data_IF_927596950984
#
_entry.id   IF_927596950984
#
_cell.length_a   1.000
_cell.length_b   1.000
_cell.length_c   1.000
_cell.angle_alpha   90.00
_cell.angle_beta   90.00
_cell.angle_gamma   90.00
#
_symmetry.space_group_name_H-M   'P 1'
#
loop_
_entity.id
_entity.type
_entity.pdbx_description
1 polymer ?
#
# COMPACT_ATOMS: atom_id res chain seq x y z
N UNK A 1 26.74 18.99 -1.12
CA UNK A 1 25.89 18.47 -0.43
C UNK A 1 24.47 19.07 -0.63
N UNK A 2 23.54 18.52 -0.72
CA UNK A 2 22.19 19.35 -0.60
C UNK A 2 21.46 18.59 0.28
N UNK A 3 21.11 19.26 1.62
CA UNK A 3 19.75 18.70 2.32
C UNK A 3 19.03 19.26 2.01
N UNK A 4 17.56 18.30 1.63
CA UNK A 4 16.32 18.35 1.92
C UNK A 4 15.62 19.80 2.50
N UNK A 5 14.91 20.28 2.22
CA UNK A 5 13.42 21.26 2.93
C UNK A 5 13.41 20.57 4.02
N UNK A 6 13.42 21.35 5.49
CA UNK A 6 12.90 20.49 6.49
C UNK A 6 13.99 19.21 7.38
N UNK A 7 15.61 19.37 6.60
CA UNK A 7 16.72 18.01 7.27
C UNK A 7 17.61 19.46 7.60
N UNK A 8 18.34 18.74 8.47
CA UNK A 8 19.17 19.63 9.48
C UNK A 8 20.58 18.65 9.48
N UNK A 9 21.47 18.69 9.54
CA UNK A 9 22.33 17.54 9.63
C UNK A 9 22.73 17.61 11.88
N UNK A 10 23.11 16.92 12.40
CA UNK A 10 23.56 16.48 13.40
C UNK A 10 24.84 17.47 13.46
N UNK A 11 25.31 18.01 14.18
CA UNK A 11 26.75 18.61 14.71
C UNK A 11 27.95 17.55 14.70
N UNK A 12 28.55 17.43 13.66
CA UNK A 12 30.30 16.55 12.99
C UNK A 12 29.65 15.70 12.74
N UNK A 13 28.27 15.60 12.01
CA UNK A 13 27.39 14.27 11.43
C UNK A 13 29.19 13.85 10.07
N UNK A 14 29.34 12.34 10.28
CA UNK A 14 30.28 11.98 9.48
C UNK A 14 29.26 11.79 8.12
N UNK A 15 30.21 11.65 7.01
CA UNK A 15 29.76 12.09 5.82
C UNK A 15 30.59 10.71 4.86
N UNK A 16 29.83 9.58 4.25
CA UNK A 16 30.07 8.85 3.87
C UNK A 16 29.99 9.01 2.74
N UNK A 17 31.36 7.72 1.31
CA UNK A 17 31.37 7.81 0.16
C UNK A 17 30.65 6.93 -0.49
N UNK A 18 29.41 6.92 -1.57
CA UNK A 18 28.86 5.73 -2.24
C UNK A 18 29.54 5.61 -3.29
N UNK A 19 29.02 3.95 -3.49
CA UNK A 19 29.70 3.43 -4.76
C UNK A 19 30.08 4.01 -5.81
N UNK A 20 29.55 4.97 -6.48
CA UNK A 20 29.15 6.29 -7.39
C UNK A 20 30.48 7.05 -7.38
N UNK A 21 31.29 7.64 -6.04
CA UNK A 21 32.11 8.26 -6.03
C UNK A 21 31.49 9.80 -5.67
N UNK A 22 30.35 9.65 -5.18
CA UNK A 22 29.19 10.89 -4.16
C UNK A 22 29.19 10.69 -2.85
N UNK A 23 29.02 11.83 -2.49
CA UNK A 23 29.22 11.50 -0.75
C UNK A 23 27.99 12.35 -0.24
N UNK A 24 27.56 11.11 0.64
CA UNK A 24 26.52 11.76 1.39
C UNK A 24 26.12 11.48 3.03
N UNK A 25 25.47 12.51 3.83
CA UNK A 25 25.44 12.48 4.94
C UNK A 25 24.20 10.99 4.90
N UNK A 26 24.39 10.27 5.44
CA UNK A 26 23.16 8.82 6.19
C UNK A 26 22.05 9.51 7.00
N UNK A 27 21.18 9.22 6.15
CA UNK A 27 19.49 9.95 6.50
C UNK A 27 19.16 10.03 8.31
N UNK A 28 20.38 8.51 8.96
CA UNK A 28 19.76 8.84 10.40
C UNK A 28 21.02 9.21 11.00
N UNK A 29 21.89 10.22 10.99
CA UNK A 29 22.47 11.41 11.00
C UNK A 29 21.53 12.73 11.29
N UNK A 30 20.49 12.69 10.44
CA UNK A 30 19.81 14.00 10.16
C UNK A 30 18.67 14.41 11.28
N UNK A 31 18.54 15.48 11.72
CA UNK A 31 17.37 16.08 12.22
C UNK A 31 16.26 16.28 11.33
N UNK A 32 15.09 16.40 11.67
CA UNK A 32 13.76 16.38 10.97
C UNK A 32 13.11 17.87 11.10
N UNK A 33 12.06 18.60 11.10
CA UNK A 33 12.01 19.30 11.39
C UNK A 33 10.55 20.29 10.01
N UNK A 34 9.72 18.73 9.93
CA UNK A 34 8.71 19.16 7.95
C UNK A 34 8.13 19.96 8.86
N UNK A 35 7.93 21.37 7.93
CA UNK A 35 6.66 21.89 7.94
C UNK A 35 5.77 21.62 7.01
N UNK A 36 4.43 22.21 6.55
CA UNK A 36 3.59 22.14 5.32
C UNK A 36 4.32 22.09 4.21
N UNK A 37 4.70 23.05 3.64
CA UNK A 37 5.48 23.86 2.38
C UNK A 37 6.61 22.54 2.53
N UNK A 38 7.13 22.19 3.32
CA UNK A 38 8.69 21.12 2.94
C UNK A 38 7.53 19.87 2.62
N UNK A 39 6.86 19.12 2.69
CA UNK A 39 6.26 18.41 2.61
C UNK A 39 5.49 18.20 1.24
N UNK A 40 4.84 19.33 0.98
CA UNK A 40 4.29 19.52 -0.13
C UNK A 40 5.48 19.72 -1.23
N UNK A 41 6.98 20.13 -1.21
CA UNK A 41 8.26 20.04 -1.78
C UNK A 41 8.40 18.01 -1.78
N UNK A 42 8.51 17.73 -0.92
CA UNK A 42 8.43 16.43 -0.71
C UNK A 42 7.43 15.91 -2.26
N UNK A 43 6.20 16.03 -1.51
CA UNK A 43 4.92 15.53 -2.98
C UNK A 43 5.18 16.18 -3.87
N UNK A 44 5.58 17.25 -4.74
CA UNK A 44 5.63 17.97 -5.92
C UNK A 44 6.98 16.87 -6.81
N UNK A 45 7.80 16.52 -5.91
CA UNK A 45 8.90 15.33 -6.51
C UNK A 45 8.78 14.17 -6.71
N UNK A 46 7.09 13.47 -6.36
CA UNK A 46 6.75 12.46 -6.35
C UNK A 46 5.95 12.14 -7.60
N UNK A 47 5.92 11.43 -8.39
CA UNK A 47 5.21 11.17 -9.89
C UNK A 47 4.66 9.76 -9.56
N UNK A 48 2.92 9.31 -10.15
CA UNK A 48 2.31 8.74 -9.88
C UNK A 48 0.95 8.72 -10.81
N UNK A 49 0.02 8.29 -10.85
CA UNK A 49 -1.26 7.85 -11.66
C UNK A 49 -1.81 9.59 -11.40
N UNK A 50 -2.29 10.56 -12.14
CA UNK A 50 -2.99 11.19 -12.19
C UNK A 50 -4.68 11.44 -11.42
N UNK A 51 -4.99 10.20 -11.48
CA UNK A 51 -6.50 10.22 -10.63
C UNK A 51 -6.18 9.50 -9.34
N UNK A 52 -5.32 9.78 -8.69
CA UNK A 52 -4.52 9.42 -7.19
C UNK A 52 -4.06 11.14 -7.14
N UNK A 53 -4.40 12.28 -6.81
CA UNK A 53 -4.10 13.06 -6.31
C UNK A 53 -3.42 13.10 -5.01
N UNK A 54 -2.71 13.51 -4.51
CA UNK A 54 -2.00 13.89 -3.26
C UNK A 54 -1.99 15.10 -2.55
N UNK A 55 -2.61 15.23 -1.22
CA UNK A 55 -3.44 16.69 -1.12
C UNK A 55 -1.98 16.73 0.55
N UNK A 56 -1.99 17.93 0.65
CA UNK A 56 -0.65 18.24 1.92
C UNK A 56 -2.11 18.89 2.90
N UNK A 57 -2.01 18.88 4.12
CA UNK A 57 -3.05 19.73 4.98
C UNK A 57 -2.55 20.08 6.16
N UNK A 58 -3.24 21.18 6.74
CA UNK A 58 -2.68 21.16 8.21
C UNK A 58 -4.02 21.15 8.97
N UNK A 59 -3.94 20.83 10.04
CA UNK A 59 -4.75 20.32 11.42
C UNK A 59 -4.09 21.23 12.48
N UNK A 60 -4.96 21.40 13.85
CA UNK A 60 -4.52 21.62 14.81
C UNK A 60 -3.73 20.47 15.63
N UNK A 61 -3.81 19.45 15.34
CA UNK A 61 -3.07 18.49 15.63
C UNK A 61 -1.54 18.06 14.65
N UNK A 62 -1.19 18.67 13.60
CA UNK A 62 -0.21 18.68 13.02
C UNK A 62 -0.49 18.43 11.30
N UNK A 63 0.14 18.26 10.65
CA UNK A 63 0.55 17.96 8.90
C UNK A 63 -0.38 16.79 8.90
N UNK A 64 -1.04 16.71 7.72
CA UNK A 64 -1.24 15.16 7.44
C UNK A 64 -1.35 15.09 5.47
N UNK A 65 -0.99 13.96 5.18
CA UNK A 65 -1.41 13.49 4.02
C UNK A 65 -2.95 13.10 3.63
N UNK A 66 -3.22 13.44 2.77
CA UNK A 66 -4.56 12.88 2.31
C UNK A 66 -4.41 12.62 0.44
N UNK A 67 -5.08 11.01 0.31
CA UNK A 67 -4.57 10.48 -1.39
C UNK A 67 -6.25 10.88 -1.79
N UNK A 68 -6.03 11.75 -2.77
CA UNK A 68 -7.75 11.52 -3.48
C UNK A 68 -7.80 10.78 -4.35
N UNK A 69 -8.94 10.20 -4.85
CA UNK A 69 -9.51 9.30 -5.94
C UNK A 69 -10.16 9.90 -7.12
N UNK A 70 -9.60 9.90 -8.24
CA UNK A 70 -10.82 10.62 -9.37
C UNK A 70 -11.39 9.51 -9.94
N UNK A 71 -12.47 9.28 -9.71
CA UNK A 71 -13.16 7.92 -10.77
C UNK A 71 -14.75 8.01 -11.11
N UNK A 72 -15.06 7.15 -11.92
CA UNK A 72 -16.55 7.45 -12.26
C UNK A 72 -17.31 7.52 -10.85
N UNK A 73 -18.34 8.02 -11.56
CA UNK A 73 -19.61 7.89 -9.96
C UNK A 73 -20.51 6.75 -9.96
N UNK A 74 -20.19 5.61 -9.14
CA UNK A 74 -20.85 4.59 -9.33
C UNK A 74 -22.48 4.59 -8.76
N UNK A 75 -23.12 5.99 -8.68
CA UNK A 75 -23.91 5.86 -7.80
C UNK A 75 -25.13 6.45 -9.24
N UNK A 76 -24.86 7.49 -10.17
CA UNK A 76 -25.70 8.10 -10.89
C UNK A 76 -25.07 7.47 -12.59
N UNK A 77 -25.96 6.00 -12.75
CA UNK A 77 -25.73 5.93 -13.78
C UNK A 77 -26.82 6.26 -15.55
N UNK A 78 -27.88 7.40 -14.76
CA UNK A 78 -28.73 7.46 -15.52
C UNK A 78 -28.67 8.56 -16.22
N UNK A 79 -27.74 9.20 -16.52
CA UNK A 79 -27.25 10.20 -17.51
C UNK A 79 -26.17 9.93 -17.95
N UNK A 80 -26.06 10.19 -19.44
CA UNK A 80 -24.81 9.64 -20.48
C UNK A 80 -23.61 10.20 -20.58
N UNK A 81 -23.34 11.42 -19.25
CA UNK A 81 -22.13 12.33 -18.97
C UNK A 81 -21.71 11.87 -17.57
N UNK A 82 -20.81 10.98 -17.55
CA UNK A 82 -20.12 9.98 -16.86
C UNK A 82 -18.94 11.16 -16.24
N UNK A 83 -19.54 12.40 -15.54
CA UNK A 83 -18.50 13.19 -14.74
C UNK A 83 -17.48 12.51 -13.99
N UNK A 84 -16.57 12.61 -13.70
CA UNK A 84 -15.11 12.08 -13.16
C UNK A 84 -15.69 12.73 -11.45
N UNK A 85 -15.58 12.28 -10.52
CA UNK A 85 -15.84 12.69 -9.41
C UNK A 85 -14.56 12.66 -8.15
N UNK A 86 -14.11 13.56 -7.43
CA UNK A 86 -13.11 12.84 -6.72
C UNK A 86 -13.49 12.95 -4.86
N UNK A 87 -13.20 11.38 -4.74
CA UNK A 87 -13.09 11.15 -3.20
C UNK A 87 -11.94 11.30 -2.40
N UNK A 88 -12.38 11.30 -1.47
CA UNK A 88 -11.33 11.57 -0.24
C UNK A 88 -10.97 10.58 0.26
N UNK A 89 -9.59 9.75 0.77
CA UNK A 89 -9.33 8.90 1.51
C UNK A 89 -9.21 9.17 2.88
N UNK A 90 -8.46 8.74 3.61
CA UNK A 90 -8.22 8.87 5.24
C UNK A 90 -6.70 10.04 5.20
N UNK A 91 -6.94 10.90 6.18
CA UNK A 91 -5.89 11.45 6.20
C UNK A 91 -4.59 10.80 6.92
N UNK A 92 -3.35 10.75 6.60
CA UNK A 92 -2.37 10.13 7.38
C UNK A 92 -1.49 11.16 7.82
N UNK A 93 -1.49 11.39 9.48
CA UNK A 93 -0.70 11.99 10.14
C UNK A 93 0.94 12.14 9.56
N UNK A 94 1.15 13.10 9.74
CA UNK A 94 3.14 13.45 9.32
C UNK A 94 3.39 14.18 10.60
N UNK A 95 4.38 13.68 11.48
CA UNK A 95 5.02 13.87 12.34
C UNK A 95 5.69 14.91 12.02
N UNK A 96 6.58 16.47 12.15
CA UNK A 96 7.68 17.41 11.46
C UNK A 96 9.11 16.87 11.97
N UNK A 97 8.93 15.62 12.86
CA UNK A 97 10.15 14.95 13.10
C UNK A 97 10.23 13.37 12.68
N UNK A 98 9.51 13.13 11.51
CA UNK A 98 9.44 12.18 10.33
C UNK A 98 10.74 12.38 9.19
N UNK A 99 11.42 11.19 9.21
CA UNK A 99 12.76 11.60 8.28
C UNK A 99 11.46 11.39 6.47
N UNK A 100 12.80 12.51 6.04
CA UNK A 100 11.82 12.50 4.19
C UNK A 100 11.71 10.99 3.99
N UNK A 101 12.25 10.10 4.16
CA UNK A 101 12.01 8.67 3.39
C UNK A 101 10.72 8.07 3.96
N UNK A 102 10.57 8.52 5.16
CA UNK A 102 9.57 7.91 6.28
C UNK A 102 8.24 8.59 5.91
N UNK A 103 8.35 10.11 5.15
CA UNK A 103 6.89 10.56 4.58
C UNK A 103 6.70 10.13 3.20
N UNK A 104 7.87 9.82 2.28
CA UNK A 104 7.81 9.40 1.20
C UNK A 104 7.15 7.77 1.08
N UNK A 105 7.80 7.19 1.97
CA UNK A 105 7.15 5.62 2.62
C UNK A 105 5.76 5.46 2.67
N UNK A 106 4.93 6.80 3.52
CA UNK A 106 3.70 7.19 4.60
C UNK A 106 3.07 7.20 2.88
N UNK A 107 3.49 8.37 2.29
CA UNK A 107 2.53 8.24 0.53
C UNK A 107 2.63 7.12 -0.13
N UNK A 108 3.54 7.00 -0.34
CA UNK A 108 3.16 4.81 -1.06
C UNK A 108 2.56 4.20 -0.67
N UNK A 109 2.07 4.14 0.87
CA UNK A 109 1.51 3.59 1.23
C UNK A 109 -0.34 3.77 1.73
N UNK A 110 -0.54 5.14 1.68
CA UNK A 110 -1.33 5.74 1.38
C UNK A 110 -2.22 5.93 0.25
N UNK A 111 -1.14 5.92 -0.79
CA UNK A 111 -1.99 4.95 -2.54
C UNK A 111 -2.14 3.88 -2.69
N UNK A 112 -1.33 2.49 -2.02
CA UNK A 112 -1.93 1.30 -2.00
C UNK A 112 -3.10 1.05 -0.82
N UNK A 113 -3.60 1.55 -0.07
CA UNK A 113 -4.51 1.52 0.58
C UNK A 113 -5.70 2.42 -0.13
N UNK A 114 -5.38 3.63 -0.71
CA UNK A 114 -6.88 4.11 -1.63
C UNK A 114 -7.26 3.24 -2.77
N UNK A 115 -5.83 2.68 -3.34
CA UNK A 115 -6.00 1.72 -4.27
C UNK A 115 -6.91 0.15 -4.05
N UNK A 116 -6.65 -0.35 -3.01
CA UNK A 116 -6.84 -1.48 -2.08
C UNK A 116 -8.47 -1.15 -1.65
N UNK A 117 -9.09 0.20 -1.42
CA UNK A 117 -10.60 0.47 -1.86
C UNK A 117 -11.28 0.27 -2.81
N UNK A 118 -10.37 1.06 -3.91
CA UNK A 118 -11.19 0.67 -5.11
C UNK A 118 -11.29 -0.83 -5.46
N UNK A 119 -10.31 -1.24 -5.13
CA UNK A 119 -10.33 -2.84 -5.66
C UNK A 119 -11.18 -3.95 -5.36
N UNK A 120 -11.68 -3.55 -3.67
CA UNK A 120 -12.72 -4.13 -2.87
C UNK A 120 -13.83 -3.80 -3.75
N UNK A 121 -13.88 -2.62 -3.99
CA UNK A 121 -15.65 -1.57 -4.39
C UNK A 121 -15.76 -2.49 -6.03
N UNK A 122 -14.53 -2.93 -6.84
CA UNK A 122 -14.62 -3.46 -7.93
C UNK A 122 -14.53 -4.66 -7.81
N UNK A 123 -14.91 -5.72 -6.63
CA UNK A 123 -15.24 -7.03 -7.21
C UNK A 123 -16.57 -7.29 -6.72
N UNK A 124 -17.03 -7.30 -7.51
CA UNK A 124 -18.56 -7.72 -6.94
C UNK A 124 -18.85 -9.36 -7.58
N UNK A 125 -20.02 -9.86 -6.63
CA UNK A 125 -20.44 -10.76 -6.72
C UNK A 125 -21.98 -10.69 -7.08
N UNK A 126 -22.54 -11.71 -7.85
CA UNK A 126 -23.90 -11.30 -8.16
C UNK A 126 -24.24 -12.82 -7.28
N UNK A 127 -25.01 -12.75 -6.13
CA UNK A 127 -26.40 -13.38 -5.90
C UNK A 127 -27.27 -13.20 -5.75
N UNK A 128 -28.58 -14.46 -5.80
CA UNK A 128 -30.05 -14.37 -5.98
C UNK A 128 -30.37 -12.96 -7.13
N UNK A 129 -29.93 -12.43 -8.05
CA UNK A 129 -29.67 -11.87 -8.88
C UNK A 129 -29.62 -10.02 -8.93
N UNK A 130 -28.89 -10.19 -7.56
CA UNK A 130 -28.43 -8.84 -6.80
C UNK A 130 -27.52 -8.73 -7.18
N UNK A 131 -26.81 -7.99 -7.14
CA UNK A 131 -25.02 -7.31 -6.96
C UNK A 131 -24.34 -6.76 -5.75
N UNK A 132 -23.84 -7.43 -4.95
CA UNK A 132 -22.82 -6.85 -4.02
C UNK A 132 -21.61 -6.76 -4.12
N UNK A 133 -20.60 -6.10 -3.55
CA UNK A 133 -19.24 -6.12 -3.03
C UNK A 133 -18.72 -6.41 -2.01
N UNK A 134 -18.58 -7.93 -1.73
CA UNK A 134 -18.00 -8.66 -0.85
C UNK A 134 -17.08 -8.27 -0.01
N UNK A 135 -16.29 -8.04 -0.86
CA UNK A 135 -14.75 -7.27 0.24
C UNK A 135 -14.62 -5.89 0.55
N UNK A 136 -15.96 -4.83 0.12
CA UNK A 136 -15.70 -3.64 0.64
C UNK A 136 -15.54 -3.26 2.12
N UNK A 137 -15.21 -2.35 2.06
CA UNK A 137 -15.13 -1.68 3.85
C UNK A 137 -16.12 -0.94 3.91
N UNK A 138 -16.96 -0.64 3.93
CA UNK A 138 -17.80 0.22 3.98
C UNK A 138 -19.00 -1.43 5.12
N UNK A 139 -18.87 -2.14 4.90
CA UNK A 139 -19.54 -3.44 5.70
C UNK A 139 -19.93 -2.92 7.50
N UNK A 140 -21.32 -3.12 7.92
CA UNK A 140 -21.26 -2.93 9.45
C UNK A 140 -20.70 -3.88 10.19
N UNK A 141 -19.12 -4.12 10.51
CA UNK A 141 -18.34 -4.84 11.17
C UNK A 141 -19.46 -5.34 12.45
N UNK A 142 -19.47 -4.12 13.09
CA UNK A 142 -20.52 -4.36 14.30
C UNK A 142 -21.81 -5.61 14.33
N UNK A 143 -22.83 -5.28 13.08
CA UNK A 143 -23.62 -6.13 13.22
C UNK A 143 -22.84 -7.80 12.76
N UNK A 144 -22.11 -7.76 11.86
CA UNK A 144 -21.58 -8.81 11.43
C UNK A 144 -20.80 -9.47 12.60
N UNK A 145 -20.29 -9.21 13.84
CA UNK A 145 -19.80 -9.79 14.42
C UNK A 145 -20.31 -10.17 15.65
N UNK A 146 -21.85 -9.77 15.64
CA UNK A 146 -23.06 -10.15 16.49
C UNK A 146 -23.95 -11.60 15.58
N UNK A 147 -23.05 -11.93 14.05
CA UNK A 147 -24.16 -12.84 13.01
C UNK A 147 -22.77 -13.85 12.88
N UNK A 148 -21.85 -13.76 13.82
CA UNK A 148 -20.39 -14.75 13.77
C UNK A 148 -21.01 -16.34 13.12
N UNK A 149 -21.83 -16.87 14.29
CA UNK A 149 -22.60 -18.31 14.17
C UNK A 149 -23.08 -18.11 12.72
N UNK A 150 -23.27 -17.71 11.52
CA UNK A 150 -24.09 -17.39 10.41
C UNK A 150 -22.89 -17.88 9.40
N UNK A 151 -21.72 -17.33 9.97
CA UNK A 151 -20.65 -17.55 8.60
C UNK A 151 -19.77 -18.80 8.90
N UNK A 152 -20.13 -19.77 9.91
CA UNK A 152 -19.69 -21.19 10.48
C UNK A 152 -20.70 -21.79 9.31
N UNK A 153 -19.67 -22.46 8.32
CA UNK A 153 -20.01 -23.10 7.34
C UNK A 153 -18.95 -24.30 6.73
N UNK A 154 -19.51 -25.67 6.14
CA UNK A 154 -18.37 -26.77 5.77
C UNK A 154 -17.58 -26.41 4.51
N UNK A 155 -16.54 -26.40 4.59
CA UNK A 155 -16.05 -26.48 3.29
C UNK A 155 -16.13 -27.50 2.55
N UNK A 156 -16.96 -27.24 1.87
CA UNK A 156 -16.55 -28.13 0.67
C UNK A 156 -15.68 -28.62 -0.49
N UNK A 157 -15.03 -29.82 -0.89
CA UNK A 157 -13.80 -29.95 -1.82
C UNK A 157 -14.96 -29.39 -3.22
N UNK A 158 -14.71 -28.19 -3.90
CA UNK A 158 -14.89 -27.79 -4.98
C UNK A 158 -14.36 -28.60 -6.23
N UNK A 159 -15.16 -28.62 -7.13
CA UNK A 159 -14.72 -29.60 -8.76
C UNK A 159 -14.46 -28.11 -9.65
N UNK A 160 -13.63 -28.51 -10.79
CA UNK A 160 -13.52 -27.69 -11.77
C UNK A 160 -14.73 -26.92 -12.24
N UNK A 161 -15.72 -27.56 -12.43
CA UNK A 161 -17.17 -26.90 -12.33
C UNK A 161 -17.50 -26.03 -11.93
N UNK A 162 -17.52 -26.31 -10.54
CA UNK A 162 -18.24 -25.74 -9.68
C UNK A 162 -18.06 -24.28 -9.34
N UNK A 163 -16.52 -24.45 -9.55
CA UNK A 163 -15.31 -23.44 -9.05
C UNK A 163 -15.45 -21.77 -10.82
N UNK A 164 -16.17 -23.18 -11.91
CA UNK A 164 -16.26 -22.19 -12.99
C UNK A 164 -17.47 -21.74 -12.96
N UNK A 165 -18.70 -22.46 -12.41
CA UNK A 165 -19.63 -21.20 -12.14
C UNK A 165 -19.60 -20.72 -11.13
N UNK A 166 -18.73 -21.20 -10.16
CA UNK A 166 -18.25 -19.17 -9.11
C UNK A 166 -18.18 -18.30 -9.97
N UNK A 167 -16.76 -18.57 -10.52
CA UNK A 167 -16.39 -17.20 -11.43
C UNK A 167 -17.47 -16.67 -12.41
N UNK A 168 -18.68 -17.29 -12.68
CA UNK A 168 -19.87 -16.61 -13.71
C UNK A 168 -20.58 -15.69 -12.80
N UNK A 169 -20.11 -15.61 -11.42
CA UNK A 169 -21.16 -15.08 -10.50
C UNK A 169 -20.62 -13.80 -10.02
N UNK A 170 -18.72 -13.47 -10.36
CA UNK A 170 -17.76 -12.53 -10.19
C UNK A 170 -17.98 -12.14 -11.17
N UNK A 171 -17.55 -10.11 -11.20
CA UNK A 171 -17.49 -8.93 -12.05
C UNK A 171 -16.43 -8.40 -11.34
N UNK A 172 -15.17 -8.23 -11.79
CA UNK A 172 -13.99 -7.32 -11.36
C UNK A 172 -13.81 -5.84 -12.35
N UNK A 173 -14.29 -5.22 -12.24
CA UNK A 173 -14.18 -3.83 -13.35
C UNK A 173 -14.40 -4.25 -14.54
N UNK A 174 -15.55 -4.99 -14.69
CA UNK A 174 -16.19 -4.92 -16.28
C UNK A 174 -15.58 -6.39 -16.94
N UNK A 175 -14.46 -6.82 -16.34
CA UNK A 175 -13.74 -8.53 -16.52
C UNK A 175 -14.50 -9.51 -15.91
N UNK A 176 -14.10 -10.32 -16.73
CA UNK A 176 -14.84 -11.70 -16.38
C UNK A 176 -13.95 -13.09 -16.61
N UNK A 177 -13.79 -13.90 -15.83
CA UNK A 177 -13.10 -15.18 -15.67
C UNK A 177 -13.10 -16.40 -16.03
N UNK A 178 -11.86 -17.08 -16.49
CA UNK A 178 -12.08 -18.57 -16.69
C UNK A 178 -11.06 -19.06 -16.35
N UNK A 179 -11.62 -20.48 -15.77
CA UNK A 179 -10.52 -21.60 -15.26
C UNK A 179 -9.57 -22.08 -16.11
N UNK A 180 -8.29 -21.86 -16.60
CA UNK A 180 -7.74 -22.72 -17.19
C UNK A 180 -7.02 -23.97 -16.70
N UNK A 181 -6.19 -23.95 -15.67
CA UNK A 181 -5.71 -24.99 -14.45
C UNK A 181 -6.26 -25.45 -13.09
N UNK A 182 -6.41 -26.32 -13.07
CA UNK A 182 -6.71 -26.76 -11.05
C UNK A 182 -5.56 -27.83 -10.80
N UNK A 183 -4.87 -27.88 -10.09
CA UNK A 183 -3.61 -28.58 -9.71
C UNK A 183 -3.69 -28.85 -8.39
N UNK A 184 -3.45 -30.31 -7.83
CA UNK A 184 -3.00 -30.09 -6.53
C UNK A 184 -1.59 -30.32 -6.55
N UNK A 185 -0.59 -29.60 -5.31
CA UNK A 185 1.00 -30.20 -5.55
C UNK A 185 1.06 -30.56 -4.67
N UNK A 186 2.43 -31.34 -4.28
CA UNK A 186 2.54 -32.57 -3.16
C UNK A 186 2.82 -32.01 -1.85
N UNK A 187 2.85 -30.89 -1.53
CA UNK A 187 2.39 -29.93 0.00
C UNK A 187 1.14 -30.17 0.31
N UNK A 188 -0.15 -30.60 -0.34
CA UNK A 188 -1.61 -30.55 -0.56
C UNK A 188 -2.03 -29.31 -0.81
N UNK A 189 -1.36 -27.79 -1.16
CA UNK A 189 -2.10 -26.89 -1.50
C UNK A 189 -2.92 -27.33 -2.93
N UNK A 190 -2.81 -26.33 -3.36
CA UNK A 190 -4.02 -26.30 -4.95
C UNK A 190 -3.25 -25.18 -5.39
N UNK A 191 -3.06 -24.81 -7.17
CA UNK A 191 -2.65 -24.05 -7.89
C UNK A 191 -3.78 -24.41 -8.82
N UNK A 192 -4.25 -22.88 -9.22
CA UNK A 192 -5.47 -22.47 -9.94
C UNK A 192 -4.83 -21.57 -10.86
N UNK A 193 -4.69 -21.81 -12.18
CA UNK A 193 -4.52 -20.51 -13.17
C UNK A 193 -6.00 -20.18 -13.84
N UNK A 194 -5.93 -18.74 -13.72
CA UNK A 194 -7.59 -18.09 -14.12
C UNK A 194 -6.67 -16.94 -15.48
N UNK A 195 -8.23 -17.20 -16.54
CA UNK A 195 -7.37 -16.77 -17.25
C UNK A 195 -8.57 -15.62 -17.10
N UNK A 196 -8.39 -13.68 -17.24
CA UNK A 196 -9.41 -12.44 -17.00
C UNK A 196 -9.06 -12.00 -18.65
N UNK A 197 -10.59 -11.91 -18.82
CA UNK A 197 -11.01 -11.43 -19.84
C UNK A 197 -11.81 -9.94 -19.74
N UNK A 198 -10.93 -9.23 -20.03
CA UNK A 198 -10.89 -7.50 -20.22
C UNK A 198 -12.20 -7.22 -21.13
N UNK A 199 -12.96 -6.48 -21.10
CA UNK A 199 -13.58 -5.22 -22.02
C UNK A 199 -13.15 -4.18 -22.27
N UNK A 200 -13.70 -3.18 -23.41
CA UNK A 200 -13.39 -2.20 -23.77
C UNK A 200 -14.01 -0.94 -22.68
N UNK A 201 -14.80 -1.67 -21.11
CA UNK A 201 -15.07 -0.86 -20.69
C UNK A 201 -14.20 -1.38 -18.87
N UNK A 202 -13.17 -1.42 -19.08
CA UNK A 202 -12.25 -1.94 -18.16
C UNK A 202 -11.39 -0.83 -17.82
N UNK A 203 -11.32 -0.37 -17.11
CA UNK A 203 -11.08 0.83 -16.41
C UNK A 203 -9.33 1.25 -15.94
N UNK A 204 -8.81 0.23 -14.83
CA UNK A 204 -8.08 -0.05 -14.63
C UNK A 204 -6.26 0.24 -15.20
N UNK A 205 -6.13 0.66 -14.85
CA UNK A 205 -4.66 0.56 -15.80
C UNK A 205 -3.70 -0.10 -16.07
N UNK A 206 -3.65 -1.19 -14.76
CA UNK A 206 -3.25 -2.14 -14.52
C UNK A 206 -3.74 -3.74 -15.60
N UNK A 207 -4.99 -3.74 -16.21
CA UNK A 207 -5.50 -4.44 -16.58
C UNK A 207 -5.49 -4.42 -17.77
N UNK A 208 -5.38 -2.91 -18.39
CA UNK A 208 -5.37 -2.12 -20.09
C UNK A 208 -4.09 -2.60 -20.75
N UNK A 209 -3.19 -3.36 -19.81
CA UNK A 209 -1.74 -3.55 -20.24
C UNK A 209 -1.62 -5.13 -21.26
N UNK A 210 -2.61 -6.03 -21.22
CA UNK A 210 -2.26 -7.11 -21.49
C UNK A 210 -3.66 -7.65 -21.73
N UNK A 211 -4.53 -8.03 -23.24
CA UNK A 211 -5.40 -8.13 -23.41
C UNK A 211 -6.02 -9.59 -22.44
N UNK A 212 -5.05 -10.96 -22.14
CA UNK A 212 -5.39 -11.87 -21.53
C UNK A 212 -4.10 -11.95 -19.92
N UNK A 213 -4.45 -11.11 -19.41
CA UNK A 213 -3.93 -11.42 -18.04
C UNK A 213 -4.40 -12.94 -17.35
N UNK A 214 -3.09 -13.33 -17.08
CA UNK A 214 -3.16 -14.81 -16.19
C UNK A 214 -3.42 -14.23 -15.19
N UNK A 215 -3.84 -15.21 -13.63
CA UNK A 215 -3.48 -14.89 -12.74
C UNK A 215 -3.33 -16.25 -12.39
N UNK A 216 -2.22 -16.65 -11.64
CA UNK A 216 -2.06 -18.19 -10.64
C UNK A 216 -2.15 -17.76 -8.90
N UNK A 217 -3.20 -18.58 -8.97
CA UNK A 217 -3.57 -18.72 -7.63
C UNK A 217 -2.71 -19.91 -6.46
N UNK A 218 -2.79 -19.96 -5.20
CA UNK A 218 -1.90 -20.73 -4.38
C UNK A 218 -3.07 -20.75 -3.22
N UNK A 219 -3.87 -22.22 -3.52
CA UNK A 219 -4.97 -21.72 -2.08
C UNK A 219 -4.81 -23.04 -1.23
N UNK A 220 -4.73 -23.26 0.13
CA UNK A 220 -4.47 -24.34 1.11
C UNK A 220 -5.85 -25.63 0.95
N UNK A 221 -7.26 -25.16 0.96
CA UNK A 221 -8.13 -25.50 0.62
C UNK A 221 -9.18 -25.56 -0.61
N UNK A 222 -9.41 -26.31 -1.28
CA UNK A 222 -10.05 -26.33 -2.51
C UNK A 222 -11.49 -26.03 -2.11
N UNK A 223 -11.85 -24.88 -1.85
CA UNK A 223 -12.83 -24.19 -1.31
C UNK A 223 -13.41 -23.20 -2.01
N UNK A 224 -15.02 -23.33 -2.39
CA UNK A 224 -14.79 -21.97 -3.19
C UNK A 224 -15.15 -21.01 -2.13
N UNK A 225 -14.88 -19.97 -1.53
CA UNK A 225 -14.27 -19.29 -0.38
C UNK A 225 -13.19 -19.58 -0.55
N UNK A 226 -12.37 -20.46 -0.19
CA UNK A 226 -10.27 -20.07 -0.63
C UNK A 226 -10.37 -19.54 -2.19
N UNK A 227 -11.20 -20.09 -2.75
CA UNK A 227 -10.91 -19.22 -4.21
C UNK A 227 -11.51 -18.25 -4.18
N UNK A 228 -12.51 -17.81 -3.75
CA UNK A 228 -13.12 -16.10 -3.73
C UNK A 228 -12.03 -15.37 -3.20
N UNK A 229 -10.97 -15.98 -2.29
CA UNK A 229 -10.03 -15.30 -1.12
C UNK A 229 -8.77 -15.06 -2.12
N UNK A 230 -8.45 -16.24 -2.67
CA UNK A 230 -7.58 -16.21 -3.28
C UNK A 230 -7.37 -15.36 -4.66
N UNK A 231 -8.97 -15.34 -5.27
CA UNK A 231 -8.59 -14.50 -6.24
C UNK A 231 -8.40 -12.99 -6.42
N UNK A 232 -9.24 -12.55 -4.74
CA UNK A 232 -9.07 -11.11 -4.61
C UNK A 232 -7.67 -10.75 -4.24
N UNK A 233 -6.87 -11.75 -3.08
CA UNK A 233 -5.40 -11.78 -2.86
C UNK A 233 -4.47 -11.22 -4.18
N UNK A 234 -4.89 -12.05 -5.56
CA UNK A 234 -4.19 -11.80 -6.83
C UNK A 234 -4.53 -10.97 -7.54
N UNK A 235 -5.62 -10.18 -7.41
CA UNK A 235 -6.40 -8.95 -8.05
C UNK A 235 -5.78 -7.59 -7.05
N UNK A 236 -5.85 -8.14 -6.09
CA UNK A 236 -5.00 -7.02 -5.07
C UNK A 236 -2.98 -6.63 -5.02
N UNK A 237 -2.38 -8.43 -5.19
CA UNK A 237 -1.36 -8.03 -5.88
C UNK A 237 -1.28 -7.15 -7.29
N UNK A 238 -1.83 -7.43 -7.91
CA UNK A 238 -1.97 -6.70 -9.09
C UNK A 238 -1.94 -5.55 -9.51
N UNK A 239 -2.73 -4.93 -8.52
CA UNK A 239 -2.79 -3.30 -7.69
C UNK A 239 -1.67 -2.92 -7.36
N UNK A 240 -1.07 -3.58 -6.44
CA UNK A 240 0.04 -3.46 -5.17
C UNK A 240 1.30 -3.16 -6.25
N UNK A 241 1.39 -4.37 -7.59
CA UNK A 241 2.26 -4.06 -8.28
C UNK A 241 2.62 -2.89 -9.25
N UNK A 242 1.41 -2.72 -9.74
CA UNK A 242 1.38 -1.63 -10.09
C UNK A 242 1.48 -0.14 -9.55
N UNK A 243 1.18 0.05 -8.35
CA UNK A 243 1.71 1.26 -7.55
C UNK A 243 3.52 0.69 -7.03
N UNK A 244 4.03 -0.14 -7.04
CA UNK A 244 5.01 -0.89 -7.08
C UNK A 244 6.08 0.21 -8.16
N UNK A 245 5.83 -0.33 -9.60
CA UNK A 245 6.59 -0.01 -10.62
C UNK A 245 6.20 1.29 -10.95
N UNK A 246 5.33 1.87 -10.65
CA UNK A 246 5.45 3.48 -11.04
C UNK A 246 4.73 4.82 -10.41
N UNK A 247 4.97 4.11 -8.87
CA UNK A 247 5.35 5.05 -7.59
C UNK A 247 6.48 5.91 -8.02
N UNK A 248 7.25 7.31 -8.47
CA UNK A 248 8.63 7.13 -8.06
C UNK A 248 8.54 8.61 -7.01
N UNK A 249 9.78 8.34 -6.61
CA UNK A 249 10.29 9.51 -5.99
C UNK A 249 11.54 10.48 -7.38
N UNK A 250 11.93 11.75 -7.70
CA UNK A 250 12.77 12.46 -8.17
C UNK A 250 13.03 10.90 -9.54
N UNK A 251 12.28 10.69 -10.22
CA UNK A 251 12.05 9.43 -11.15
C UNK A 251 13.05 8.05 -10.54
N UNK A 252 13.30 7.98 -9.63
CA UNK A 252 13.30 6.81 -8.71
C UNK A 252 12.42 6.17 -8.12
N UNK A 253 11.85 4.66 -9.04
CA UNK A 253 10.91 3.59 -8.44
C UNK A 253 11.82 2.67 -7.50
N UNK A 254 11.74 3.10 -5.96
CA UNK A 254 12.33 2.47 -4.71
C UNK A 254 12.16 0.81 -4.82
N UNK A 255 10.99 0.77 -5.49
CA UNK A 255 9.99 -0.57 -4.77
C UNK A 255 10.40 -1.81 -6.11
N UNK A 256 10.37 -0.99 -7.46
CA UNK A 256 10.91 -1.50 -8.70
C UNK A 256 11.41 -3.25 -8.64
N UNK A 257 10.67 -4.28 -8.93
CA UNK A 257 11.15 -5.68 -8.74
C UNK A 257 12.93 -6.00 -9.70
N UNK A 258 12.79 -4.99 -10.87
CA UNK A 258 14.00 -4.69 -11.26
C UNK A 258 14.83 -3.73 -10.27
N UNK A 259 14.61 -3.66 -9.35
CA UNK A 259 15.85 -2.63 -8.78
C UNK A 259 16.45 -3.96 -8.00
N UNK A 260 18.39 -3.91 -8.08
CA UNK A 260 19.32 -4.66 -7.56
C UNK A 260 19.43 -4.74 -5.93
N UNK A 261 18.41 -5.63 -5.43
CA UNK A 261 18.42 -5.64 -4.19
C UNK A 261 20.04 -6.11 -3.43
N UNK A 262 20.94 -6.34 -4.18
CA UNK A 262 22.23 -6.66 -3.34
C UNK A 262 23.05 -4.85 -3.51
N UNK A 263 22.69 -4.30 -4.78
CA UNK A 263 22.85 -2.98 -4.80
C UNK A 263 22.29 -1.81 -3.30
N UNK A 264 21.42 -1.92 -3.52
CA UNK A 264 20.22 -1.39 -2.45
C UNK A 264 21.27 -1.66 -1.12
N UNK A 265 21.70 -2.93 -0.55
CA UNK A 265 22.33 -3.57 0.30
C UNK A 265 23.43 -3.06 0.31
N UNK A 266 23.77 -2.94 -0.54
CA UNK A 266 25.88 -2.11 -0.25
C UNK A 266 25.38 -1.04 0.13
N UNK A 267 24.14 -0.11 -0.91
CA UNK A 267 24.36 1.16 -0.18
C UNK A 267 23.82 0.93 1.33
N UNK A 268 23.21 0.30 1.91
CA UNK A 268 22.40 0.41 3.10
C UNK A 268 23.61 0.06 3.97
N UNK A 269 24.12 -0.95 3.81
CA UNK A 269 25.68 -1.14 4.21
C UNK A 269 26.92 0.28 4.60
N UNK A 270 26.92 0.66 3.86
CA UNK A 270 28.01 1.82 3.57
C UNK A 270 27.60 3.15 4.06
N UNK A 271 26.42 3.30 4.44
CA UNK A 271 25.65 4.45 5.29
C UNK A 271 25.61 4.38 6.74
N UNK A 272 25.51 2.66 6.82
CA UNK A 272 25.74 1.95 8.27
C UNK A 272 26.87 1.81 8.91
N UNK A 273 27.98 1.69 7.95
CA UNK A 273 29.25 1.34 8.08
C UNK A 273 29.69 3.25 9.44
N UNK A 274 28.88 3.03 10.60
CA UNK A 274 30.23 3.19 12.08
C UNK A 274 31.64 3.46 11.51
N UNK A 275 32.15 4.31 10.70
CA UNK A 275 33.47 4.27 10.84
C UNK A 275 34.08 4.69 11.95
N UNK A 276 34.60 3.18 12.15
CA UNK A 276 34.22 3.06 13.72
C UNK A 276 35.59 3.21 14.11
N UNK A 277 36.08 3.98 13.66
CA UNK A 277 37.97 4.91 13.92
C UNK A 277 37.67 6.33 14.83
N UNK A 278 36.61 6.97 14.27
CA UNK A 278 36.52 8.28 15.01
C UNK A 278 35.20 9.16 14.62
N UNK A 279 34.23 8.47 15.09
CA UNK A 279 32.94 9.50 15.69
C UNK A 279 33.34 10.12 17.09
N UNK A 280 33.76 11.13 16.97
CA UNK A 280 34.30 12.41 17.93
C UNK A 280 33.08 12.11 19.18
N UNK A 281 33.58 11.87 20.62
CA UNK A 281 32.68 11.73 21.49
C UNK A 281 31.43 12.73 21.45
N UNK A 282 31.55 13.69 21.20
CA UNK A 282 30.80 14.79 20.93
C UNK A 282 29.43 14.91 20.38
N UNK A 283 30.05 13.52 18.95
CA UNK A 283 28.82 13.79 18.42
C UNK A 283 28.28 12.13 18.32
N UNK A 284 28.92 11.41 19.22
CA UNK A 284 28.20 10.31 19.55
C UNK A 284 27.15 10.31 20.89
N UNK A 285 27.50 11.21 21.37
CA UNK A 285 26.85 12.20 23.04
C UNK A 285 25.32 12.31 21.95
N UNK A 286 25.55 13.44 21.07
CA UNK A 286 24.80 14.44 20.38
C UNK A 286 23.66 13.13 19.62
N UNK A 287 23.75 11.76 19.36
CA UNK A 287 23.56 11.34 18.30
C UNK A 287 22.13 10.33 19.35
N UNK A 288 23.01 9.98 20.51
CA UNK A 288 22.06 9.09 21.25
C UNK A 288 21.02 10.44 21.75
N UNK A 289 21.54 11.33 22.43
CA UNK A 289 20.41 12.55 23.30
C UNK A 289 19.42 12.91 22.35
N UNK A 290 19.71 13.35 20.57
CA UNK A 290 18.94 13.33 20.15
C UNK A 290 17.58 12.08 20.03
N UNK A 291 18.20 11.01 19.40
CA UNK A 291 17.45 10.01 19.17
C UNK A 291 16.63 9.49 20.65
N UNK A 292 17.07 9.54 21.45
CA UNK A 292 16.07 9.48 22.51
C UNK A 292 15.03 10.23 22.95
N UNK A 293 15.38 11.73 22.58
CA UNK A 293 14.51 12.99 22.76
C UNK A 293 12.89 12.75 21.86
N UNK A 294 13.51 11.88 20.74
CA UNK A 294 12.59 11.47 19.40
C UNK A 294 11.73 10.89 19.90
N UNK A 295 12.55 9.45 20.34
CA UNK A 295 11.32 8.84 21.10
C UNK A 295 10.74 8.70 21.92
N UNK A 296 10.92 9.90 22.97
CA UNK A 296 10.13 9.81 23.99
C UNK A 296 8.67 10.96 23.48
N UNK A 297 9.18 11.53 22.41
CA UNK A 297 7.97 12.16 21.95
C UNK A 297 6.63 11.31 20.87
N UNK A 298 7.64 10.35 20.72
CA UNK A 298 6.27 8.83 20.37
C UNK A 298 5.76 8.10 20.92
N UNK A 299 6.03 8.05 22.40
CA UNK A 299 5.02 7.24 23.22
C UNK A 299 3.60 7.72 23.37
N UNK A 300 2.84 6.91 23.11
CA UNK A 300 1.47 7.15 23.05
C UNK A 300 0.95 7.58 24.40
N UNK A 301 0.27 8.35 24.88
CA UNK A 301 -0.29 8.61 26.43
C UNK A 301 -1.29 7.28 26.63
N UNK A 302 -0.54 6.46 27.62
CA UNK A 302 -1.88 5.47 28.33
C UNK A 302 -3.09 5.93 29.21
N UNK A 303 -4.07 6.15 28.43
CA UNK A 303 -5.22 6.25 29.30
C UNK A 303 -5.77 5.36 30.35
N UNK A 304 -6.07 5.96 31.57
CA UNK A 304 -6.50 4.70 32.10
C UNK A 304 -7.98 4.01 31.51
N UNK A 305 -8.25 2.72 32.10
CA UNK A 305 -9.38 1.98 31.57
C UNK A 305 -9.37 0.81 31.00
N UNK A 306 -10.31 -0.12 30.94
CA UNK A 306 -10.38 -1.12 29.79
C UNK A 306 -9.41 -1.37 28.84
N UNK A 307 -8.94 -0.82 28.38
CA UNK A 307 -7.99 -0.66 26.92
C UNK A 307 -6.93 -0.37 27.21
N UNK A 308 -6.61 0.02 28.64
CA UNK A 308 -4.64 0.17 29.49
C UNK A 308 -4.89 -1.43 30.06
N UNK A 309 -5.95 -1.98 31.12
CA UNK A 309 -5.86 -3.33 30.99
C UNK A 309 -5.45 -4.39 30.32
N UNK A 310 -6.17 -4.18 28.95
CA UNK A 310 -5.56 -5.17 27.70
C UNK A 310 -4.42 -5.26 27.35
N UNK A 311 -3.81 -3.79 27.32
CA UNK A 311 -2.79 -3.68 27.03
C UNK A 311 -1.00 -4.06 27.44
N UNK A 312 -1.67 -3.58 29.41
CA UNK A 312 -0.43 -4.28 30.64
C UNK A 312 -0.55 -5.63 30.55
#
# INVERSE_FOLDING_TARGET
MQLQQGESAIKNAPIVALPNGHTCIPQHYLLFKHSRESVEKIVLDINFYKDYPIFVGLTGEGIYIQVGVIGFDNYNRKQGNRDKSIVYGRKWRVEENLSTSEIIQTIFLAIKIAREHEIRELFTLTHHKKVSTVFNTHQDLPVLSKLQHLFEKTQTHATVEQLQLALESIEYDKAHFSVVAFEQRGNGSWLLDIEMITSEHTSLPELNLAKDTRLTLVIKSPSINSFFHGLFDALLALSNDYVTNNFSYQGFTLFDKKNSVVMIADILITQRKRTALHLQEEFSNNFKHTNHEIDKTRVPKLYQGKLADKIK
#
